data_IF_397109044676
#
_entry.id   IF_397109044676
#
_cell.length_a   1.000
_cell.length_b   1.000
_cell.length_c   1.000
_cell.angle_alpha   90.00
_cell.angle_beta   90.00
_cell.angle_gamma   90.00
#
_symmetry.space_group_name_H-M   'P 1'
#
loop_
_entity.id
_entity.type
_entity.pdbx_description
1 polymer ?
#
# COMPACT_ATOMS: atom_id res chain seq x y z
N UNK A 1 15.04 9.97 33.73
CA UNK A 1 15.35 8.50 33.07
C UNK A 1 15.35 8.39 31.76
N UNK A 2 16.63 7.44 31.17
CA UNK A 2 16.86 7.61 30.17
C UNK A 2 15.92 6.74 29.48
N UNK A 3 15.37 7.15 28.49
CA UNK A 3 14.64 6.52 27.54
C UNK A 3 14.95 5.00 27.16
N UNK A 4 14.41 3.97 27.95
CA UNK A 4 14.43 2.90 27.33
C UNK A 4 15.06 2.82 25.66
N UNK A 5 16.04 2.41 25.44
CA UNK A 5 16.49 2.53 23.57
C UNK A 5 15.44 1.19 23.09
N UNK A 6 15.00 1.86 22.12
CA UNK A 6 14.04 0.79 21.57
C UNK A 6 14.98 -0.57 20.61
N UNK A 7 14.25 -1.79 20.41
CA UNK A 7 15.13 -2.76 19.60
C UNK A 7 14.90 -2.84 18.30
N UNK A 8 16.17 -2.59 17.58
CA UNK A 8 15.92 -2.20 16.27
C UNK A 8 17.75 -2.64 15.55
N UNK A 9 17.37 -3.34 14.84
CA UNK A 9 18.82 -3.97 14.23
C UNK A 9 18.43 -5.24 13.47
N UNK A 10 19.38 -6.09 13.03
CA UNK A 10 19.37 -7.53 12.37
C UNK A 10 19.83 -8.36 13.41
N UNK A 11 18.77 -9.33 13.25
CA UNK A 11 18.74 -10.30 14.28
C UNK A 11 18.59 -11.95 12.99
N UNK A 12 19.35 -13.40 14.05
CA UNK A 12 19.44 -14.44 13.40
C UNK A 12 18.37 -15.20 14.30
N UNK A 13 17.84 -16.24 13.51
CA UNK A 13 16.62 -17.11 14.06
C UNK A 13 17.27 -19.04 13.48
N UNK A 14 18.00 -19.55 14.13
CA UNK A 14 18.46 -20.95 13.69
C UNK A 14 17.23 -22.14 13.67
N UNK A 15 16.81 -22.94 12.56
CA UNK A 15 15.80 -23.88 12.66
C UNK A 15 16.59 -25.27 12.39
N UNK A 16 16.85 -26.49 13.28
CA UNK A 16 17.51 -27.49 12.68
C UNK A 16 16.72 -28.55 12.16
N UNK A 17 16.96 -29.02 10.79
CA UNK A 17 16.15 -30.33 10.18
C UNK A 17 17.12 -31.29 10.70
N UNK A 18 16.29 -32.57 10.33
CA UNK A 18 17.03 -33.80 10.03
C UNK A 18 16.43 -34.47 8.25
N UNK A 19 17.40 -34.45 7.98
CA UNK A 19 17.07 -34.82 6.45
C UNK A 19 17.51 -36.38 5.86
N UNK A 20 16.73 -37.56 5.80
CA UNK A 20 17.34 -38.74 5.15
C UNK A 20 16.48 -39.59 6.28
N UNK A 21 16.77 -41.00 5.47
CA UNK A 21 15.79 -42.24 6.18
C UNK A 21 17.04 -43.07 7.16
N UNK A 22 16.71 -43.84 8.12
CA UNK A 22 18.03 -44.89 9.00
C UNK A 22 18.97 -44.23 9.17
N UNK A 23 20.66 -44.91 9.18
CA UNK A 23 21.66 -44.67 9.09
C UNK A 23 22.15 -43.18 8.27
N UNK A 24 21.49 -42.23 7.35
CA UNK A 24 21.72 -41.57 6.29
C UNK A 24 21.22 -39.52 7.19
N UNK A 25 21.35 -39.97 8.42
CA UNK A 25 19.96 -38.68 8.83
C UNK A 25 21.14 -37.55 9.11
N UNK A 26 21.28 -36.71 8.15
CA UNK A 26 22.44 -35.38 8.55
C UNK A 26 21.39 -34.42 9.03
N UNK A 27 21.62 -34.22 10.10
CA UNK A 27 21.24 -32.69 10.49
C UNK A 27 21.83 -31.20 9.86
N UNK A 28 20.84 -30.66 9.47
CA UNK A 28 21.31 -29.11 8.66
C UNK A 28 20.47 -28.23 9.64
N UNK A 29 21.16 -27.04 9.86
CA UNK A 29 21.00 -25.85 10.34
C UNK A 29 20.72 -25.16 9.45
N UNK A 30 20.10 -23.97 9.47
CA UNK A 30 19.06 -22.96 8.14
C UNK A 30 19.06 -21.93 9.00
N UNK A 31 19.80 -20.64 8.98
CA UNK A 31 19.77 -19.23 10.05
C UNK A 31 18.51 -18.79 8.57
N UNK A 32 18.22 -18.07 9.44
CA UNK A 32 17.19 -16.90 8.97
C UNK A 32 17.57 -15.63 9.59
N UNK A 33 17.92 -14.32 8.98
CA UNK A 33 17.98 -13.19 8.82
C UNK A 33 16.86 -12.45 8.93
N UNK A 34 16.62 -11.39 9.80
CA UNK A 34 15.85 -10.91 10.08
C UNK A 34 15.75 -9.26 10.66
N UNK A 35 15.23 -8.19 9.85
CA UNK A 35 14.91 -6.68 10.51
C UNK A 35 14.21 -7.10 11.88
N UNK A 36 14.13 -6.62 12.88
CA UNK A 36 13.86 -6.74 14.29
C UNK A 36 13.60 -4.85 14.10
N UNK A 37 12.06 -4.42 14.79
CA UNK A 37 12.05 -2.91 14.84
C UNK A 37 10.67 -3.26 16.13
N UNK A 38 11.21 -2.41 17.51
CA UNK A 38 10.10 -2.34 18.51
C UNK A 38 9.38 -0.84 17.96
N UNK A 39 7.81 -1.24 18.52
CA UNK A 39 6.93 0.08 18.01
C UNK A 39 7.24 0.69 19.19
N UNK A 40 6.50 1.90 18.85
CA UNK A 40 5.73 2.72 20.36
C UNK A 40 4.95 2.15 21.34
N UNK A 41 4.02 1.27 20.99
CA UNK A 41 3.73 0.23 21.66
C UNK A 41 3.86 -1.08 22.17
N UNK A 42 5.06 -0.93 22.71
CA UNK A 42 6.22 -2.38 22.71
C UNK A 42 5.80 -3.40 21.78
N UNK A 43 5.25 -3.64 20.87
CA UNK A 43 5.29 -4.85 19.92
C UNK A 43 6.01 -4.93 19.10
N UNK A 44 7.29 -6.07 18.88
CA UNK A 44 8.06 -6.21 18.32
C UNK A 44 7.55 -6.93 17.02
N UNK A 45 7.69 -5.96 15.76
CA UNK A 45 8.10 -6.64 14.42
C UNK A 45 9.39 -7.20 13.65
N UNK A 46 9.12 -8.18 12.85
CA UNK A 46 10.05 -8.68 12.36
C UNK A 46 9.93 -8.80 10.98
N UNK A 47 10.99 -8.86 10.09
CA UNK A 47 10.63 -8.80 8.14
C UNK A 47 12.20 -9.46 8.07
N UNK A 48 11.78 -10.50 7.28
CA UNK A 48 13.09 -10.98 6.40
C UNK A 48 13.82 -10.69 5.50
N UNK A 49 15.16 -10.92 5.74
CA UNK A 49 16.36 -10.19 4.70
C UNK A 49 16.32 -11.08 3.43
N UNK A 50 16.41 -10.51 2.74
CA UNK A 50 16.01 -10.41 1.27
C UNK A 50 18.00 -10.85 0.27
N UNK A 51 18.12 -11.76 -1.03
CA UNK A 51 19.18 -11.78 -1.21
C UNK A 51 20.52 -10.00 -1.00
N UNK A 52 19.55 -9.48 -0.97
CA UNK A 52 20.52 -7.96 -1.36
C UNK A 52 20.73 -7.24 -0.23
N UNK A 53 20.11 -8.12 1.17
CA UNK A 53 20.56 -7.30 2.39
C UNK A 53 19.69 -6.42 2.74
N UNK A 54 18.04 -6.42 2.16
CA UNK A 54 17.09 -5.40 2.62
C UNK A 54 16.31 -6.30 3.11
N UNK A 55 15.40 -5.48 4.29
CA UNK A 55 13.94 -6.00 4.91
C UNK A 55 13.24 -6.15 3.66
N UNK A 56 12.91 -7.44 3.31
CA UNK A 56 11.46 -7.38 2.55
C UNK A 56 10.62 -8.73 2.88
N UNK A 57 9.35 -8.57 2.44
CA UNK A 57 8.06 -9.83 2.36
C UNK A 57 7.40 -9.10 3.68
N UNK A 58 7.00 -9.95 4.17
CA UNK A 58 5.80 -9.78 5.37
C UNK A 58 6.53 -9.81 6.90
N UNK A 59 6.07 -8.79 7.27
CA UNK A 59 6.32 -8.31 8.66
C UNK A 59 5.13 -9.03 9.89
N UNK A 60 6.06 -9.91 10.31
CA UNK A 60 5.56 -10.57 11.94
C UNK A 60 5.58 -9.95 12.86
N UNK A 61 4.51 -10.06 14.38
CA UNK A 61 4.43 -9.17 14.96
C UNK A 61 5.33 -10.63 15.67
N UNK A 62 5.93 -10.13 17.30
CA UNK A 62 6.62 -11.39 18.09
C UNK A 62 6.45 -11.03 18.79
N UNK A 63 6.72 -11.98 20.34
CA UNK A 63 6.22 -11.48 21.90
C UNK A 63 7.90 -11.78 22.10
N UNK A 64 7.98 -10.37 22.95
CA UNK A 64 9.02 -9.89 23.40
C UNK A 64 10.21 -11.01 23.69
N UNK A 65 9.47 -12.01 24.65
CA UNK A 65 10.14 -13.43 25.40
C UNK A 65 10.40 -14.05 24.83
N UNK A 66 9.56 -14.23 23.62
CA UNK A 66 10.20 -15.53 22.56
C UNK A 66 11.02 -14.85 21.68
N UNK A 67 11.62 -13.64 20.78
CA UNK A 67 12.38 -12.65 20.68
C UNK A 67 13.64 -13.17 21.29
N UNK A 68 13.53 -12.66 22.68
CA UNK A 68 14.76 -12.67 23.30
C UNK A 68 15.38 -14.01 23.52
N UNK A 69 14.92 -14.98 22.98
CA UNK A 69 14.99 -16.24 23.47
C UNK A 69 15.49 -16.86 22.18
N UNK A 70 15.02 -16.63 21.02
CA UNK A 70 15.06 -17.30 20.07
C UNK A 70 15.91 -16.75 18.52
N UNK A 71 16.53 -15.30 19.26
CA UNK A 71 16.58 -14.45 18.47
C UNK A 71 17.74 -13.69 18.91
N UNK A 72 19.08 -14.37 17.78
CA UNK A 72 20.52 -13.38 18.29
C UNK A 72 21.02 -12.48 17.46
N UNK A 73 21.48 -11.13 18.27
CA UNK A 73 21.56 -10.25 17.38
C UNK A 73 22.98 -9.86 16.41
N UNK A 74 22.99 -9.63 15.35
CA UNK A 74 23.89 -9.64 14.21
C UNK A 74 24.23 -8.11 13.89
N UNK A 75 24.84 -7.61 15.06
CA UNK A 75 25.66 -6.15 14.10
C UNK A 75 26.41 -5.71 13.37
N UNK A 76 27.27 -6.81 13.19
CA UNK A 76 28.01 -6.57 11.73
C UNK A 76 27.24 -6.92 10.42
N UNK A 77 26.94 -7.54 10.14
CA UNK A 77 25.50 -7.87 9.26
C UNK A 77 24.95 -6.55 8.79
N UNK A 78 24.09 -5.68 10.01
CA UNK A 78 23.82 -4.82 9.73
C UNK A 78 24.36 -3.52 9.32
N UNK A 79 25.63 -3.16 10.18
CA UNK A 79 26.59 -2.10 9.58
C UNK A 79 27.01 -2.03 8.24
N UNK A 80 27.78 -3.71 7.99
CA UNK A 80 28.44 -4.15 6.87
C UNK A 80 27.65 -3.91 5.28
N UNK A 81 26.34 -4.69 5.35
CA UNK A 81 25.55 -5.29 4.38
C UNK A 81 24.16 -4.44 4.34
N UNK A 82 23.48 -4.57 5.52
CA UNK A 82 22.10 -3.86 5.16
C UNK A 82 22.21 -2.44 5.41
N UNK A 83 22.78 -1.75 6.24
CA UNK A 83 22.09 -0.59 6.60
C UNK A 83 22.98 0.25 4.93
N UNK A 84 24.37 -0.51 4.55
CA UNK A 84 24.60 0.31 2.97
C UNK A 84 23.53 -0.36 1.89
N UNK A 85 22.79 -1.24 1.65
CA UNK A 85 22.05 -1.82 0.65
C UNK A 85 20.61 -0.89 1.12
N UNK A 86 19.71 -0.96 2.35
CA UNK A 86 18.91 -0.31 2.41
C UNK A 86 18.90 2.01 2.16
N UNK A 87 20.29 1.87 2.81
CA UNK A 87 20.65 3.44 2.01
C UNK A 87 20.72 3.24 0.07
N UNK A 88 21.10 2.04 -0.41
CA UNK A 88 20.89 2.10 -1.56
C UNK A 88 19.92 2.27 -2.40
N UNK A 89 18.86 1.33 -2.02
CA UNK A 89 17.50 1.33 -2.03
C UNK A 89 16.38 2.43 -1.66
N UNK A 90 16.97 3.16 -0.66
CA UNK A 90 16.08 4.52 -0.67
C UNK A 90 16.68 5.09 -1.50
N UNK A 91 17.90 5.54 -1.90
CA UNK A 91 18.14 6.63 -2.80
C UNK A 91 17.98 6.49 -4.07
N UNK A 92 18.05 5.00 -4.56
CA UNK A 92 17.73 4.74 -6.06
C UNK A 92 15.78 4.77 -6.06
N UNK A 93 14.94 5.36 -5.20
CA UNK A 93 13.73 4.82 -4.85
C UNK A 93 13.51 6.61 -4.96
N UNK A 94 14.51 7.32 -4.07
CA UNK A 94 14.38 9.15 -4.35
C UNK A 94 14.73 9.47 -5.46
N UNK A 95 15.49 8.91 -5.92
CA UNK A 95 15.91 9.38 -7.88
C UNK A 95 14.81 9.87 -8.51
N UNK A 96 14.52 7.89 -8.23
CA UNK A 96 13.20 8.09 -9.58
C UNK A 96 11.96 8.49 -9.33
N UNK A 97 11.66 8.87 -7.79
CA UNK A 97 10.70 9.76 -7.62
C UNK A 97 10.66 11.47 -7.82
N UNK A 98 11.77 11.56 -7.74
CA UNK A 98 12.48 13.37 -8.25
C UNK A 98 12.56 13.41 -9.83
N UNK A 99 12.86 12.11 -10.61
CA UNK A 99 12.72 12.29 -11.89
C UNK A 99 11.71 12.11 -12.44
N UNK A 100 10.41 11.31 -12.21
CA UNK A 100 9.05 11.24 -12.35
C UNK A 100 8.54 12.59 -11.99
N UNK A 101 8.46 13.79 -11.18
CA UNK A 101 8.51 14.27 -10.86
C UNK A 101 9.00 15.98 -11.62
N UNK A 102 9.77 15.72 -12.53
CA UNK A 102 10.29 16.43 -13.41
C UNK A 102 9.91 16.16 -14.62
N UNK A 103 8.88 14.93 -15.16
CA UNK A 103 8.53 14.04 -15.90
C UNK A 103 9.35 13.55 -17.22
N UNK A 104 11.02 13.05 -15.97
CA UNK A 104 11.65 12.83 -16.74
C UNK A 104 11.85 11.34 -16.83
N UNK A 105 10.55 10.83 -17.40
CA UNK A 105 9.91 9.23 -17.31
C UNK A 105 11.28 8.39 -17.68
N UNK A 106 12.27 8.11 -18.70
CA UNK A 106 12.81 7.15 -18.60
C UNK A 106 14.16 6.43 -17.70
N UNK A 107 14.33 8.16 -16.86
CA UNK A 107 15.28 8.46 -16.24
C UNK A 107 14.42 7.65 -14.42
N UNK A 108 13.10 7.85 -14.38
CA UNK A 108 12.53 7.37 -13.75
C UNK A 108 12.29 6.38 -13.63
N UNK A 109 11.90 5.39 -14.51
CA UNK A 109 11.99 4.43 -15.31
C UNK A 109 12.90 3.24 -14.45
N UNK A 110 14.01 3.73 -15.03
CA UNK A 110 15.52 3.15 -14.82
C UNK A 110 15.57 2.72 -13.23
N UNK A 111 15.50 4.09 -12.83
CA UNK A 111 15.93 4.05 -11.34
C UNK A 111 15.13 3.25 -10.29
N UNK A 112 13.66 3.36 -10.62
CA UNK A 112 13.14 2.28 -10.21
C UNK A 112 12.87 0.74 -10.46
N UNK A 113 12.91 0.52 -11.66
CA UNK A 113 13.72 -0.55 -12.00
C UNK A 113 15.04 -1.05 -10.80
N UNK A 114 16.43 -0.15 -10.89
CA UNK A 114 17.11 -0.53 -10.27
C UNK A 114 16.77 -0.58 -8.33
N UNK A 115 15.94 -0.41 -8.41
CA UNK A 115 15.08 -0.13 -7.01
C UNK A 115 14.91 -1.83 -6.78
N UNK A 116 13.52 -2.12 -7.83
CA UNK A 116 13.29 -3.27 -7.83
C UNK A 116 14.31 -4.97 -7.67
N UNK A 117 15.37 -4.44 -8.75
CA UNK A 117 16.19 -5.51 -8.95
C UNK A 117 16.79 -5.96 -7.34
N UNK A 118 17.10 -4.80 -6.27
CA UNK A 118 17.08 -5.17 -4.97
C UNK A 118 16.05 -5.17 -4.64
N UNK A 119 15.33 -4.97 -4.47
CA UNK A 119 13.90 -5.80 -3.66
C UNK A 119 12.71 -5.48 -4.51
N UNK A 120 12.42 -6.86 -5.20
CA UNK A 120 10.76 -7.09 -6.11
C UNK A 120 9.92 -6.69 -5.18
N UNK A 121 9.59 -6.80 -4.39
CA UNK A 121 8.67 -6.25 -3.59
C UNK A 121 8.18 -5.19 -2.61
N UNK A 122 9.49 -4.14 -3.71
CA UNK A 122 8.96 -2.82 -2.59
C UNK A 122 7.96 -2.07 -3.27
N UNK A 123 7.09 -1.95 -2.26
CA UNK A 123 5.89 -0.91 -2.55
C UNK A 123 6.01 0.33 -3.40
N UNK A 124 7.14 1.17 -2.68
CA UNK A 124 7.09 1.96 -3.20
C UNK A 124 7.61 2.52 -4.77
N UNK A 125 8.81 1.51 -4.91
CA UNK A 125 9.34 1.68 -5.88
C UNK A 125 8.37 0.57 -7.40
N UNK A 126 7.43 -0.33 -7.15
CA UNK A 126 6.66 -0.89 -7.71
C UNK A 126 5.33 0.42 -8.14
N UNK A 127 4.91 1.22 -7.18
CA UNK A 127 3.93 2.25 -7.17
C UNK A 127 4.90 2.94 -7.95
N UNK A 128 6.12 3.32 -7.95
CA UNK A 128 6.76 4.98 -8.91
C UNK A 128 6.55 4.17 -10.23
N UNK A 129 6.84 3.06 -10.68
CA UNK A 129 7.13 2.40 -11.78
C UNK A 129 5.64 2.39 -12.40
N UNK A 130 5.06 1.92 -11.61
CA UNK A 130 3.59 2.05 -12.57
C UNK A 130 2.38 3.28 -12.72
N UNK A 131 3.08 4.06 -11.76
CA UNK A 131 2.91 5.75 -12.20
C UNK A 131 3.53 6.28 -13.20
N UNK A 132 5.06 5.74 -13.53
CA UNK A 132 5.84 6.77 -14.58
C UNK A 132 5.22 5.82 -15.85
N UNK A 133 4.85 4.59 -16.03
CA UNK A 133 4.32 3.63 -17.12
C UNK A 133 2.70 4.73 -17.06
N UNK A 134 1.57 4.79 -16.39
CA UNK A 134 0.51 5.49 -16.36
C UNK A 134 0.65 7.00 -17.04
N UNK A 135 1.60 7.88 -16.85
CA UNK A 135 2.18 9.13 -16.85
C UNK A 135 2.49 9.15 -18.62
N UNK A 136 3.35 7.98 -19.31
CA UNK A 136 3.47 7.82 -20.47
C UNK A 136 2.21 7.18 -21.37
N UNK A 137 0.94 6.67 -20.54
CA UNK A 137 0.27 6.09 -21.39
C UNK A 137 0.58 4.80 -21.76
N UNK A 138 1.56 4.03 -20.92
CA UNK A 138 1.71 2.63 -21.51
C UNK A 138 1.00 1.31 -20.61
N UNK A 139 -0.46 1.30 -21.34
CA UNK A 139 -1.85 1.02 -20.19
C UNK A 139 -1.20 -0.43 -20.18
N UNK A 140 -0.61 -1.05 -20.88
CA UNK A 140 0.52 -2.61 -21.43
C UNK A 140 0.96 -2.67 -19.96
N UNK A 141 1.83 -1.67 -19.70
CA UNK A 141 3.11 -2.66 -18.87
C UNK A 141 2.11 -1.67 -17.52
N UNK A 142 1.73 -0.91 -17.47
CA UNK A 142 0.96 -0.58 -15.95
C UNK A 142 0.72 -1.42 -15.68
N UNK A 143 -0.76 -2.04 -16.28
CA UNK A 143 -1.43 -3.33 -15.78
C UNK A 143 -0.35 -4.79 -15.38
N UNK A 144 0.46 -4.94 -15.88
CA UNK A 144 1.78 -6.33 -15.57
C UNK A 144 1.97 -5.42 -13.85
N UNK A 145 2.59 -3.82 -13.63
CA UNK A 145 2.97 -3.56 -12.14
C UNK A 145 1.44 -3.34 -11.70
N UNK A 146 0.22 -3.27 -12.05
CA UNK A 146 -0.92 -3.38 -11.28
C UNK A 146 -0.83 -4.75 -10.30
N UNK A 147 -1.00 -5.96 -11.76
CA UNK A 147 -0.77 -7.24 -11.13
C UNK A 147 -0.24 -7.40 -9.84
N UNK A 148 1.25 -7.12 -9.81
CA UNK A 148 1.92 -7.00 -8.91
C UNK A 148 1.77 -6.46 -7.97
N UNK A 149 1.22 -5.05 -7.80
CA UNK A 149 0.77 -4.44 -6.49
C UNK A 149 -0.02 -5.53 -5.74
N UNK A 150 -1.23 -5.66 -6.33
CA UNK A 150 -2.40 -6.50 -5.91
C UNK A 150 -2.22 -7.65 -4.93
N UNK A 151 -0.94 -8.27 -5.77
CA UNK A 151 -0.54 -9.23 -4.72
C UNK A 151 0.55 -9.26 -3.31
N UNK A 152 0.85 -7.85 -3.03
CA UNK A 152 2.02 -7.09 -2.22
C UNK A 152 0.71 -7.09 -1.39
N UNK A 153 0.75 -7.66 -0.18
CA UNK A 153 -0.02 -7.14 0.84
C UNK A 153 0.20 -5.66 1.51
N UNK A 154 1.24 -5.84 1.48
CA UNK A 154 2.03 -4.42 2.29
C UNK A 154 1.92 -3.46 1.53
N UNK A 155 1.45 -3.36 0.43
CA UNK A 155 0.70 -2.29 -0.29
C UNK A 155 0.26 -1.73 0.29
N UNK A 156 -1.24 -2.05 1.21
CA UNK A 156 -2.20 -1.50 1.11
C UNK A 156 -2.19 -0.71 3.34
N UNK A 157 -0.67 -1.12 3.82
CA UNK A 157 -0.49 -0.68 5.15
C UNK A 157 -0.69 1.30 4.99
N UNK A 158 -0.80 1.24 6.19
CA UNK A 158 -1.43 2.81 6.43
C UNK A 158 -0.01 3.65 6.16
N UNK A 159 0.92 3.61 6.52
CA UNK A 159 2.01 4.33 5.59
C UNK A 159 2.05 4.45 4.68
N UNK A 160 1.79 3.10 3.44
CA UNK A 160 1.60 3.61 2.06
C UNK A 160 0.09 3.92 1.47
N UNK A 161 -0.86 4.65 2.48
CA UNK A 161 -1.97 4.78 2.25
C UNK A 161 -2.14 5.90 0.92
N UNK A 162 -1.19 7.07 1.33
CA UNK A 162 -1.06 7.86 0.11
C UNK A 162 -1.03 8.08 -1.19
N UNK A 163 -0.02 6.54 -1.39
CA UNK A 163 0.01 6.06 -2.63
C UNK A 163 -0.88 5.74 -3.24
N UNK A 164 -1.65 4.90 -2.45
CA UNK A 164 -3.09 4.06 -2.94
C UNK A 164 -3.85 4.85 -3.79
N UNK A 165 -3.96 6.40 -3.37
CA UNK A 165 -4.64 7.33 -3.69
C UNK A 165 -4.42 7.82 -5.10
N UNK A 166 -3.27 8.48 -5.10
CA UNK A 166 -2.50 8.55 -6.67
C UNK A 166 -2.61 7.74 -7.63
N UNK A 167 -1.99 6.18 -7.08
CA UNK A 167 -2.30 5.28 -7.95
C UNK A 167 -3.48 4.81 -8.97
N UNK A 168 -4.63 5.01 -7.53
CA UNK A 168 -6.13 4.55 -8.35
C UNK A 168 -6.85 5.72 -9.12
N UNK A 169 -6.27 7.39 -8.93
CA UNK A 169 -6.41 8.30 -9.48
C UNK A 169 -5.91 8.23 -11.24
N UNK A 170 -4.59 8.13 -11.06
CA UNK A 170 -4.07 7.26 -12.38
C UNK A 170 -4.78 6.45 -13.11
N UNK A 171 -4.76 5.49 -12.13
CA UNK A 171 -5.60 4.32 -13.46
C UNK A 171 -6.60 4.62 -13.89
N UNK A 172 -7.65 5.25 -13.03
CA UNK A 172 -8.95 6.00 -13.16
C UNK A 172 -8.28 7.17 -14.65
N UNK A 173 -7.83 8.23 -14.56
CA UNK A 173 -7.75 9.11 -15.34
C UNK A 173 -6.87 8.68 -16.97
N UNK A 174 -6.48 7.24 -16.76
CA UNK A 174 -5.76 6.72 -17.73
C UNK A 174 -6.92 5.40 -18.39
N UNK A 175 -7.62 5.91 -18.36
CA UNK A 175 -8.58 5.23 -18.15
C UNK A 175 -9.03 3.39 -17.65
N UNK A 176 -8.40 3.03 -17.13
CA UNK A 176 -8.04 1.64 -16.70
C UNK A 176 -9.12 1.58 -15.49
N UNK A 177 -10.01 1.54 -16.19
CA UNK A 177 -11.66 1.68 -15.05
C UNK A 177 -11.72 0.60 -14.25
N UNK A 178 -11.65 -0.50 -14.72
CA UNK A 178 -11.78 -1.95 -14.13
C UNK A 178 -10.86 -2.45 -12.93
N UNK A 179 -9.29 -1.99 -13.10
CA UNK A 179 -8.62 -1.86 -12.21
C UNK A 179 -8.40 -0.94 -11.40
N UNK A 180 -8.93 0.48 -11.39
CA UNK A 180 -9.47 1.46 -10.86
C UNK A 180 -9.74 0.84 -9.33
N UNK A 181 -11.70 0.06 -9.85
CA UNK A 181 -12.60 -0.44 -8.94
C UNK A 181 -11.70 -1.61 -8.32
N UNK A 182 -10.98 -2.60 -8.63
CA UNK A 182 -10.11 -3.71 -8.11
C UNK A 182 -9.64 -3.27 -6.89
N UNK A 183 -8.74 -2.28 -6.99
CA UNK A 183 -7.97 -1.58 -6.46
C UNK A 183 -8.28 -0.59 -5.62
N UNK A 184 -9.51 0.18 -5.19
CA UNK A 184 -10.50 1.08 -4.46
C UNK A 184 -11.11 -0.41 -3.49
N UNK A 185 -11.76 -1.27 -4.08
CA UNK A 185 -12.12 -2.35 -3.46
C UNK A 185 -11.31 -3.28 -2.38
N UNK A 186 -10.52 -3.31 -3.03
CA UNK A 186 -8.91 -3.53 -1.34
C UNK A 186 -8.87 -2.69 -0.79
N UNK A 187 -8.99 -1.37 -1.06
CA UNK A 187 -8.89 -0.58 -0.44
C UNK A 187 -10.10 -0.13 0.64
N UNK A 188 -11.29 -0.45 0.24
CA UNK A 188 -12.42 -0.69 0.95
C UNK A 188 -12.15 -1.46 2.10
N UNK A 189 -12.22 -2.84 1.64
CA UNK A 189 -11.93 -3.28 2.86
C UNK A 189 -10.74 -3.45 3.91
N UNK A 190 -9.48 -2.82 3.68
CA UNK A 190 -8.89 -2.12 5.07
C UNK A 190 -9.50 -0.83 5.59
N UNK A 191 -9.53 -0.01 5.16
CA UNK A 191 -10.47 1.31 5.81
C UNK A 191 -12.03 1.74 5.99
N UNK A 192 -12.16 1.22 6.90
CA UNK A 192 -13.48 1.37 7.41
C UNK A 192 -13.46 2.69 7.06
N UNK A 193 -14.87 3.48 6.24
CA UNK A 193 -15.30 4.70 6.61
C UNK A 193 -14.45 6.16 5.45
N UNK A 194 -13.87 5.87 4.69
CA UNK A 194 -13.32 6.50 3.63
C UNK A 194 -14.10 7.41 2.46
N UNK A 195 -14.62 8.59 2.87
CA UNK A 195 -15.48 9.73 1.88
C UNK A 195 -14.59 9.64 0.59
N UNK A 196 -13.45 10.00 1.20
CA UNK A 196 -12.78 10.55 -0.41
C UNK A 196 -12.22 8.99 -1.43
N UNK A 197 -12.64 7.98 -1.32
CA UNK A 197 -12.35 6.83 -1.80
C UNK A 197 -13.87 6.56 -2.27
N UNK A 198 -14.56 6.70 -1.01
CA UNK A 198 -16.27 6.77 -1.83
C UNK A 198 -16.52 7.70 -3.10
N UNK A 199 -15.52 9.21 -2.75
CA UNK A 199 -16.02 9.94 -4.07
C UNK A 199 -15.27 9.03 -5.41
N UNK A 200 -13.94 9.07 -5.28
CA UNK A 200 -13.19 8.18 -6.11
C UNK A 200 -13.76 6.94 -6.82
N UNK A 201 -14.25 6.40 -6.14
CA UNK A 201 -15.52 5.19 -6.78
C UNK A 201 -16.32 5.67 -7.68
N UNK A 202 -17.27 6.09 -6.97
CA UNK A 202 -17.90 7.72 -7.39
C UNK A 202 -17.73 7.75 -8.98
N UNK A 203 -16.66 8.51 -9.02
CA UNK A 203 -16.23 9.05 -10.21
C UNK A 203 -15.54 7.64 -11.40
N UNK A 204 -15.20 6.73 -10.86
CA UNK A 204 -15.21 5.77 -11.84
C UNK A 204 -16.33 4.88 -12.39
N UNK A 205 -17.37 5.21 -11.41
CA UNK A 205 -18.58 4.80 -12.10
C UNK A 205 -19.02 5.38 -13.54
N UNK A 206 -19.16 6.95 -12.71
CA UNK A 206 -19.39 8.04 -13.70
C UNK A 206 -18.86 7.80 -15.31
N UNK A 207 -17.81 7.78 -15.11
CA UNK A 207 -16.92 7.03 -16.17
C UNK A 207 -17.22 6.17 -17.28
N UNK A 208 -17.68 5.01 -16.30
CA UNK A 208 -17.88 3.97 -16.81
C UNK A 208 -19.72 4.11 -17.46
N UNK A 209 -20.24 5.10 -17.00
CA UNK A 209 -21.85 5.46 -17.43
C UNK A 209 -22.64 4.37 -16.23
N UNK A 210 -22.20 3.89 -15.06
CA UNK A 210 -22.94 3.64 -14.09
C UNK A 210 -23.44 4.44 -13.38
N UNK A 211 -24.16 5.42 -13.50
CA UNK A 211 -24.93 6.37 -12.72
C UNK A 211 -25.59 6.13 -11.35
N UNK A 212 -26.19 4.78 -11.37
CA UNK A 212 -26.63 4.53 -10.34
C UNK A 212 -26.23 3.97 -9.22
N UNK A 213 -25.08 3.27 -9.42
CA UNK A 213 -24.02 3.36 -8.54
C UNK A 213 -22.98 4.39 -8.25
N UNK A 214 -22.89 5.20 -9.31
CA UNK A 214 -22.05 6.61 -8.98
C UNK A 214 -22.90 7.31 -7.90
N UNK A 215 -24.34 7.80 -7.90
CA UNK A 215 -25.21 8.16 -6.77
C UNK A 215 -24.72 7.50 -5.94
N UNK A 216 -25.06 6.03 -5.78
CA UNK A 216 -25.33 4.87 -4.31
C UNK A 216 -23.36 5.57 -3.35
N UNK A 217 -22.40 5.61 -4.60
CA UNK A 217 -21.18 5.44 -3.44
C UNK A 217 -21.09 7.30 -3.19
N UNK A 218 -22.01 8.40 -4.03
CA UNK A 218 -22.07 9.90 -2.95
C UNK A 218 -23.12 9.62 -2.34
N UNK A 219 -23.65 9.15 -2.20
CA UNK A 219 -24.30 9.37 -1.02
C UNK A 219 -23.63 8.60 0.25
N UNK A 220 -22.77 7.24 0.13
CA UNK A 220 -22.01 6.48 1.09
C UNK A 220 -20.84 8.02 1.56
N UNK A 221 -20.47 8.59 0.37
CA UNK A 221 -19.15 9.71 0.89
C UNK A 221 -19.89 10.49 1.53
N UNK A 222 -21.00 11.03 1.30
CA UNK A 222 -21.80 11.79 2.24
C UNK A 222 -22.12 12.13 3.49
N UNK A 223 -22.50 10.20 3.87
CA UNK A 223 -22.60 9.63 5.07
C UNK A 223 -21.56 9.47 5.88
N UNK A 224 -20.38 9.69 5.57
CA UNK A 224 -19.23 9.95 6.22
C UNK A 224 -18.38 11.29 6.47
N UNK A 225 -18.81 12.07 5.70
CA UNK A 225 -18.59 13.29 5.51
C UNK A 225 -19.77 14.18 4.34
N UNK A 226 -20.94 14.41 5.83
CA UNK A 226 -22.17 15.15 4.98
C UNK A 226 -21.57 16.62 4.82
N UNK A 227 -20.51 17.07 4.86
CA UNK A 227 -19.62 18.67 4.13
C UNK A 227 -19.28 18.29 3.37
N UNK A 228 -19.00 17.04 2.62
CA UNK A 228 -17.89 17.02 1.75
C UNK A 228 -17.98 18.00 0.48
N UNK A 229 -17.59 18.79 0.03
CA UNK A 229 -18.03 20.31 -1.15
C UNK A 229 -17.35 19.20 -2.00
N UNK A 230 -17.04 18.19 -2.72
CA UNK A 230 -16.10 18.00 -3.57
C UNK A 230 -17.61 16.63 -4.17
N UNK A 231 -18.09 16.15 -3.18
CA UNK A 231 -19.35 14.77 -3.55
C UNK A 231 -20.53 16.25 -3.86
N UNK A 232 -21.07 16.82 -3.15
CA UNK A 232 -22.09 17.85 -3.13
C UNK A 232 -22.27 18.64 -4.49
N UNK A 233 -20.53 19.22 -4.98
CA UNK A 233 -20.50 19.76 -6.05
C UNK A 233 -20.65 18.83 -7.27
N UNK A 234 -21.09 17.30 -7.43
CA UNK A 234 -20.43 16.21 -8.51
C UNK A 234 -21.99 15.80 -8.34
N UNK A 235 -23.01 15.87 -7.44
CA UNK A 235 -24.36 15.63 -7.36
C UNK A 235 -25.18 16.71 -8.00
N UNK A 236 -24.71 18.10 -7.98
CA UNK A 236 -25.04 19.20 -8.90
C UNK A 236 -24.61 19.38 -9.99
N UNK A 237 -23.65 18.91 -10.20
CA UNK A 237 -23.40 18.68 -11.85
C UNK A 237 -24.19 17.57 -12.62
N UNK A 238 -24.35 16.15 -11.49
CA UNK A 238 -25.19 15.69 -12.24
C UNK A 238 -26.71 16.19 -12.54
N UNK A 239 -27.38 16.76 -11.62
CA UNK A 239 -28.57 17.44 -11.64
C UNK A 239 -28.21 18.43 -13.34
N UNK A 240 -27.53 19.02 -13.25
CA UNK A 240 -27.34 19.61 -14.21
C UNK A 240 -27.19 19.33 -15.82
N UNK A 241 -26.95 17.81 -15.58
CA UNK A 241 -26.81 16.60 -16.77
C UNK A 241 -28.02 16.64 -16.80
N UNK A 242 -28.61 16.46 -15.59
CA UNK A 242 -30.58 15.99 -15.88
C UNK A 242 -30.69 14.24 -15.47
N UNK A 243 -29.13 13.80 -14.99
CA UNK A 243 -29.54 12.39 -14.51
C UNK A 243 -29.93 12.32 -12.72
N UNK A 244 -30.38 13.21 -12.01
CA UNK A 244 -30.79 13.60 -10.95
C UNK A 244 -31.61 14.94 -11.22
N UNK A 245 -33.05 14.40 -10.12
CA UNK A 245 -33.84 16.27 -9.98
C UNK A 245 -32.89 16.77 -8.55
N UNK A 246 -33.35 18.00 -8.66
CA UNK A 246 -33.12 18.72 -7.74
C UNK A 246 -33.14 18.43 -5.75
N UNK A 247 -34.75 17.83 -6.02
CA UNK A 247 -35.48 17.86 -4.54
C UNK A 247 -34.49 15.96 -4.40
N UNK A 248 -34.32 15.34 -5.31
CA UNK A 248 -33.26 14.34 -4.42
C UNK A 248 -31.67 14.56 -4.50
N UNK A 249 -31.51 15.82 -5.05
CA UNK A 249 -30.10 16.03 -3.85
C UNK A 249 -30.01 16.90 -2.96
N UNK A 250 -31.19 17.60 -2.71
CA UNK A 250 -31.35 18.26 -1.41
C UNK A 250 -31.55 17.04 -0.27
N UNK A 251 -32.55 16.12 -0.54
CA UNK A 251 -32.83 14.93 0.16
C UNK A 251 -31.76 14.33 0.40
N UNK A 252 -30.65 14.34 -0.04
CA UNK A 252 -29.40 13.23 -0.41
C UNK A 252 -28.65 13.82 1.08
N UNK A 253 -28.46 15.32 0.94
CA UNK A 253 -27.53 15.96 1.58
C UNK A 253 -28.48 16.01 2.88
N UNK A 254 -29.62 16.31 2.96
CA UNK A 254 -29.95 16.37 4.38
C UNK A 254 -30.12 14.74 5.29
N UNK A 255 -30.13 14.22 4.46
CA UNK A 255 -30.34 12.44 4.96
C UNK A 255 -29.14 12.18 5.67
N UNK A 256 -28.17 12.52 5.00
CA UNK A 256 -26.28 12.29 5.26
C UNK A 256 -26.29 13.30 6.28
N UNK A 257 -26.90 14.48 7.11
CA UNK A 257 -26.95 15.36 7.73
C UNK A 257 -27.43 14.38 8.86
N UNK A 258 -28.60 13.41 8.80
CA UNK A 258 -29.49 12.89 10.26
C UNK A 258 -28.87 11.69 10.39
N UNK A 259 -27.72 10.77 9.87
CA UNK A 259 -27.28 9.34 9.83
C UNK A 259 -25.99 9.97 10.61
N UNK A 260 -25.49 9.86 12.21
CA UNK A 260 -24.20 10.03 12.34
C UNK A 260 -23.63 9.12 11.73
N UNK A 261 -22.45 8.50 11.88
CA UNK A 261 -21.37 7.35 11.33
C UNK A 261 -21.73 5.96 12.43
N UNK A 262 -22.28 6.15 13.38
CA UNK A 262 -22.31 4.86 14.44
C UNK A 262 -23.53 4.06 13.87
N UNK A 263 -24.27 4.39 12.95
CA UNK A 263 -25.63 3.49 12.95
C UNK A 263 -25.56 2.61 11.56
N UNK A 264 -24.24 2.05 10.94
CA UNK A 264 -24.16 1.10 9.82
C UNK A 264 -23.09 -0.21 10.51
N UNK A 265 -23.85 -1.29 11.15
CA UNK A 265 -23.64 -2.72 11.18
C UNK A 265 -23.95 -3.10 9.24
N UNK A 266 -23.51 -4.08 8.67
CA UNK A 266 -23.75 -4.48 8.16
C UNK A 266 -24.07 -6.06 8.71
#
# INVERSE_FOLDING_TARGET
>A
MRGKEKIRGIFSSRQSSVIGTGTTKKRTEQSTFWYAQEQDNGVLKVQPINNNYVPSGPIVAVEMEMFLRDYNPEPELYAEKVLPSMRQLNKTIELGESHRKKSENYSAEHEFKKAINIDELSVRANFGLGLTYLDRGEISRADDIFRRLVCINASYDPEHKHLFNEFGISLRKSGMHSQALEYYQKAEELVLEDENLCLNIARVHYEMGNLDTCIMYLKKALQFNHKLEEACVFLNFLHCKGFVKECAVSQLIDEAKKKTPTQIQF
#
